data_IF_164508783856
#
_entry.id   IF_164508783856
#
_cell.length_a   1.000
_cell.length_b   1.000
_cell.length_c   1.000
_cell.angle_alpha   90.00
_cell.angle_beta   90.00
_cell.angle_gamma   90.00
#
_symmetry.space_group_name_H-M   'P 1'
#
loop_
_entity.id
_entity.type
_entity.pdbx_description
1 polymer ?
#
# COMPACT_ATOMS: atom_id res chain seq x y z
N UNK A 1 -19.75 -47.35 -43.21
CA UNK A 1 -18.63 -46.76 -42.14
C UNK A 1 -18.18 -45.58 -42.70
N UNK A 2 -18.09 -45.56 -43.80
CA UNK A 2 -17.46 -44.05 -44.42
C UNK A 2 -18.74 -42.38 -44.15
N UNK A 3 -19.90 -43.00 -44.17
CA UNK A 3 -20.81 -42.17 -43.96
C UNK A 3 -21.16 -41.50 -42.26
N UNK A 4 -21.26 -42.63 -41.51
CA UNK A 4 -20.73 -41.95 -40.31
C UNK A 4 -19.95 -41.52 -39.61
N UNK A 5 -18.24 -41.85 -40.35
CA UNK A 5 -17.73 -40.87 -39.78
C UNK A 5 -17.42 -39.36 -40.41
N UNK A 6 -18.05 -39.41 -41.59
CA UNK A 6 -18.44 -38.08 -42.13
C UNK A 6 -19.29 -37.28 -41.24
N UNK A 7 -20.50 -38.01 -40.56
CA UNK A 7 -21.65 -37.46 -40.23
C UNK A 7 -20.90 -36.82 -38.43
N UNK A 8 -20.05 -37.79 -37.76
CA UNK A 8 -19.13 -37.55 -36.68
C UNK A 8 -18.86 -36.09 -36.91
N UNK A 9 -17.51 -36.50 -37.55
CA UNK A 9 -16.50 -35.29 -38.29
C UNK A 9 -17.57 -33.86 -38.28
N UNK A 10 -18.55 -33.70 -38.61
CA UNK A 10 -19.26 -32.63 -38.70
C UNK A 10 -19.68 -32.44 -37.86
N UNK A 11 -20.71 -32.90 -36.91
CA UNK A 11 -20.63 -32.64 -35.78
C UNK A 11 -20.16 -32.45 -34.68
N UNK A 12 -18.82 -33.06 -34.80
CA UNK A 12 -17.87 -32.59 -33.44
C UNK A 12 -17.45 -31.41 -34.47
N UNK A 13 -16.91 -30.99 -35.26
CA UNK A 13 -16.65 -29.80 -35.83
C UNK A 13 -17.60 -28.76 -35.45
N UNK A 14 -18.98 -28.80 -35.30
CA UNK A 14 -20.20 -27.61 -35.27
C UNK A 14 -20.11 -27.36 -33.70
N UNK A 15 -19.89 -28.90 -32.64
CA UNK A 15 -20.17 -28.05 -31.28
C UNK A 15 -18.80 -27.60 -31.28
N UNK A 16 -17.44 -28.21 -31.73
CA UNK A 16 -16.66 -27.26 -31.00
C UNK A 16 -16.55 -25.60 -31.65
N UNK A 17 -17.04 -25.20 -33.08
CA UNK A 17 -17.50 -24.16 -33.68
C UNK A 17 -18.69 -23.41 -32.47
N UNK A 18 -19.72 -23.73 -31.61
CA UNK A 18 -20.68 -23.21 -30.90
C UNK A 18 -19.84 -23.11 -29.81
N UNK A 19 -18.81 -24.28 -29.18
CA UNK A 19 -18.42 -24.29 -27.98
C UNK A 19 -17.43 -22.54 -27.76
N UNK A 20 -16.37 -22.45 -28.98
CA UNK A 20 -15.19 -21.22 -29.39
C UNK A 20 -16.47 -20.23 -29.55
N UNK A 21 -17.67 -19.89 -29.83
CA UNK A 21 -18.20 -18.70 -30.28
C UNK A 21 -18.96 -18.46 -28.64
N UNK A 22 -19.12 -19.33 -28.19
CA UNK A 22 -19.74 -19.28 -26.47
C UNK A 22 -18.67 -18.91 -25.87
N UNK A 23 -17.23 -19.03 -26.20
CA UNK A 23 -16.12 -18.80 -24.78
C UNK A 23 -16.23 -17.54 -24.83
N UNK A 24 -15.63 -16.97 -26.35
CA UNK A 24 -15.71 -15.44 -27.33
C UNK A 24 -16.53 -14.87 -26.46
N UNK A 25 -18.11 -15.26 -26.24
CA UNK A 25 -18.89 -14.32 -25.94
C UNK A 25 -19.08 -14.38 -24.72
N UNK A 26 -18.82 -15.18 -23.84
CA UNK A 26 -18.14 -14.82 -22.51
C UNK A 26 -17.51 -13.80 -22.04
N UNK A 27 -15.92 -14.15 -22.75
CA UNK A 27 -15.23 -13.36 -22.65
C UNK A 27 -15.15 -11.98 -22.42
N UNK A 28 -15.66 -11.26 -23.74
CA UNK A 28 -16.30 -10.25 -24.10
C UNK A 28 -17.62 -9.72 -23.61
N UNK A 29 -17.92 -10.28 -23.11
CA UNK A 29 -19.21 -10.02 -22.29
C UNK A 29 -18.99 -8.96 -20.99
N UNK A 30 -18.12 -9.11 -20.53
CA UNK A 30 -17.69 -8.76 -19.54
C UNK A 30 -18.38 -9.21 -17.96
N UNK A 31 -18.93 -10.16 -18.08
CA UNK A 31 -20.20 -10.69 -17.28
C UNK A 31 -19.13 -11.42 -16.16
N UNK A 32 -17.88 -11.89 -15.93
CA UNK A 32 -17.27 -12.55 -15.19
C UNK A 32 -16.45 -11.72 -14.47
N UNK A 33 -16.48 -11.56 -13.24
CA UNK A 33 -16.15 -10.41 -12.33
C UNK A 33 -14.48 -11.01 -11.84
N UNK A 34 -13.64 -9.70 -12.30
CA UNK A 34 -12.19 -10.65 -11.78
C UNK A 34 -11.77 -9.79 -10.53
N UNK A 35 -12.78 -9.31 -9.76
CA UNK A 35 -12.34 -8.75 -8.79
C UNK A 35 -11.47 -10.00 -7.75
N UNK A 36 -10.78 -9.63 -7.18
CA UNK A 36 -10.21 -10.69 -5.99
C UNK A 36 -10.97 -10.61 -4.93
N UNK A 37 -11.65 -9.97 -4.63
CA UNK A 37 -12.80 -9.98 -3.43
C UNK A 37 -14.20 -10.57 -4.28
N UNK A 38 -13.86 -11.20 -4.96
CA UNK A 38 -15.12 -12.18 -5.22
C UNK A 38 -14.46 -14.02 -5.92
N UNK A 39 -14.45 -14.17 -5.34
CA UNK A 39 -13.98 -15.26 -4.89
C UNK A 39 -14.43 -17.07 -5.64
N UNK A 40 -13.62 -17.58 -6.22
CA UNK A 40 -13.97 -18.47 -7.14
C UNK A 40 -14.59 -19.35 -5.91
N UNK A 41 -15.75 -19.87 -7.00
CA UNK A 41 -16.89 -21.20 -6.64
C UNK A 41 -15.75 -22.57 -5.55
N UNK A 42 -16.15 -23.06 -4.83
CA UNK A 42 -15.25 -24.12 -4.25
C UNK A 42 -14.63 -24.83 -5.03
N UNK A 43 -15.30 -25.37 -6.20
CA UNK A 43 -14.72 -26.76 -7.21
C UNK A 43 -13.66 -26.20 -8.15
N UNK A 44 -14.23 -24.50 -8.63
CA UNK A 44 -12.71 -24.30 -9.49
C UNK A 44 -11.58 -23.47 -8.40
N UNK A 45 -11.75 -23.06 -7.26
CA UNK A 45 -11.11 -22.62 -6.19
C UNK A 45 -9.98 -24.04 -6.02
N UNK A 46 -10.78 -25.40 -5.69
CA UNK A 46 -10.30 -26.57 -5.53
C UNK A 46 -9.32 -27.16 -6.41
N UNK A 47 -9.61 -26.82 -7.44
CA UNK A 47 -9.02 -26.88 -8.43
C UNK A 47 -7.66 -26.67 -9.43
N UNK A 48 -7.68 -25.30 -8.57
CA UNK A 48 -6.26 -24.08 -9.05
C UNK A 48 -5.82 -24.38 -8.03
N UNK A 49 -6.00 -24.53 -6.89
CA UNK A 49 -5.12 -24.93 -5.38
C UNK A 49 -4.40 -26.21 -5.69
N UNK A 50 -5.37 -27.21 -6.29
CA UNK A 50 -4.72 -28.63 -6.60
C UNK A 50 -3.23 -28.39 -7.61
N UNK A 51 -3.67 -27.55 -9.21
CA UNK A 51 -2.93 -27.32 -10.06
C UNK A 51 -1.38 -26.82 -9.44
N UNK A 52 -1.68 -25.78 -8.15
CA UNK A 52 -0.87 -24.65 -7.75
C UNK A 52 0.06 -25.48 -6.96
N UNK A 53 -0.30 -26.76 -6.30
CA UNK A 53 0.63 -27.41 -5.32
C UNK A 53 1.43 -28.16 -5.72
N UNK A 54 0.50 -29.30 -7.37
CA UNK A 54 1.58 -30.03 -7.80
C UNK A 54 2.24 -29.32 -8.84
N UNK A 55 2.07 -27.99 -9.35
CA UNK A 55 3.09 -27.57 -9.83
C UNK A 55 4.35 -27.17 -9.38
N UNK A 56 4.19 -26.65 -8.17
CA UNK A 56 5.36 -26.31 -7.25
C UNK A 56 6.09 -27.44 -6.84
N UNK A 57 5.41 -28.46 -6.72
CA UNK A 57 6.00 -29.64 -6.20
C UNK A 57 6.95 -30.19 -6.97
N UNK A 58 6.00 -30.25 -8.27
CA UNK A 58 7.05 -30.72 -9.80
C UNK A 58 8.39 -29.84 -10.08
N UNK A 59 8.29 -28.52 -9.61
CA UNK A 59 9.11 -27.88 -10.46
C UNK A 59 10.21 -27.29 -8.90
N UNK A 60 9.83 -28.08 -7.95
CA UNK A 60 11.25 -27.77 -6.94
C UNK A 60 12.01 -28.82 -6.94
N UNK A 61 11.30 -30.18 -7.04
CA UNK A 61 11.86 -31.59 -7.25
C UNK A 61 13.40 -31.45 -6.85
N UNK A 62 14.13 -31.31 -8.01
CA UNK A 62 15.08 -31.35 -7.72
C UNK A 62 16.25 -29.77 -7.97
N UNK A 63 15.47 -29.10 -6.86
CA UNK A 63 16.29 -28.32 -6.23
C UNK A 63 17.48 -28.89 -5.39
N UNK A 64 18.60 -28.20 -4.79
CA UNK A 64 19.64 -27.98 -4.22
C UNK A 64 19.54 -27.22 -2.68
N UNK A 65 18.93 -28.12 -1.59
CA UNK A 65 19.27 -27.49 -0.52
C UNK A 65 20.18 -27.02 0.00
N UNK A 66 21.09 -25.85 0.36
CA UNK A 66 22.22 -25.55 1.04
C UNK A 66 21.76 -25.68 2.35
N UNK A 67 22.84 -25.94 3.03
CA UNK A 67 22.94 -26.10 4.87
C UNK A 67 21.98 -24.71 5.41
N UNK A 68 20.57 -25.11 5.80
CA UNK A 68 19.98 -23.72 5.90
C UNK A 68 20.20 -23.04 7.64
N UNK A 69 21.55 -24.12 8.61
CA UNK A 69 21.18 -23.45 10.32
C UNK A 69 22.66 -22.52 10.19
N UNK A 70 23.12 -21.82 8.71
CA UNK A 70 23.99 -20.92 8.89
C UNK A 70 23.56 -19.92 9.68
N UNK A 71 24.34 -19.34 10.96
CA UNK A 71 23.58 -18.46 12.23
C UNK A 71 23.48 -17.18 11.05
N UNK A 72 24.77 -16.64 9.96
CA UNK A 72 24.39 -15.39 9.31
C UNK A 72 23.41 -15.49 7.82
N UNK A 73 23.05 -16.97 8.14
CA UNK A 73 22.33 -17.00 6.41
C UNK A 73 20.72 -16.28 6.85
N UNK A 74 20.54 -17.17 8.34
CA UNK A 74 19.13 -16.96 8.97
C UNK A 74 19.35 -15.38 9.28
N UNK A 75 20.38 -14.71 10.13
CA UNK A 75 20.39 -13.38 10.41
C UNK A 75 19.77 -12.45 9.17
N UNK A 76 20.17 -12.55 7.94
CA UNK A 76 20.02 -11.95 6.50
C UNK A 76 18.62 -11.98 6.11
N UNK A 77 17.77 -13.37 6.60
CA UNK A 77 16.78 -13.85 5.92
C UNK A 77 15.64 -13.33 6.93
N UNK A 78 16.44 -12.78 8.27
CA UNK A 78 15.36 -12.17 9.28
C UNK A 78 14.87 -11.06 8.69
N UNK A 79 16.40 -10.38 8.38
CA UNK A 79 15.69 -8.62 7.34
C UNK A 79 14.54 -8.70 6.53
N UNK A 80 15.02 -9.57 5.51
CA UNK A 80 14.51 -9.62 4.64
C UNK A 80 13.14 -10.30 4.75
N UNK A 81 12.84 -10.87 5.74
CA UNK A 81 11.45 -11.53 6.02
C UNK A 81 10.43 -9.81 6.57
N UNK A 82 11.23 -9.56 7.59
CA UNK A 82 10.62 -8.09 7.92
C UNK A 82 10.78 -7.26 7.34
N UNK A 83 10.85 -6.87 6.15
CA UNK A 83 10.78 -6.26 5.05
C UNK A 83 9.59 -6.29 4.60
N UNK A 84 9.47 -7.77 3.60
CA UNK A 84 8.51 -7.73 2.81
C UNK A 84 7.54 -8.85 2.98
N UNK A 85 7.50 -9.86 3.68
CA UNK A 85 6.81 -11.10 4.04
C UNK A 85 5.69 -10.86 4.98
N UNK A 86 6.09 -10.14 6.33
CA UNK A 86 5.34 -10.10 7.27
C UNK A 86 3.66 -9.66 7.21
N UNK A 87 3.64 -8.45 6.66
CA UNK A 87 2.71 -7.90 5.81
C UNK A 87 1.09 -8.93 5.23
N UNK A 88 1.86 -9.97 4.83
CA UNK A 88 1.00 -11.30 4.02
C UNK A 88 0.58 -12.62 5.03
N UNK A 89 2.22 -12.44 5.50
CA UNK A 89 2.89 -13.80 5.91
C UNK A 89 2.42 -13.63 7.86
N UNK A 90 2.68 -12.50 8.02
CA UNK A 90 2.88 -12.30 9.59
C UNK A 90 3.84 -12.41 10.87
N UNK A 91 3.81 -12.19 11.80
CA UNK A 91 5.22 -12.32 12.87
C UNK A 91 4.48 -13.18 14.07
N UNK A 92 5.38 -13.88 14.91
CA UNK A 92 4.91 -14.70 16.15
C UNK A 92 3.64 -13.69 16.88
N UNK A 93 4.08 -11.82 16.85
CA UNK A 93 3.72 -11.32 17.71
C UNK A 93 2.32 -10.75 16.75
N UNK A 94 1.82 -10.82 15.30
CA UNK A 94 0.45 -10.64 14.94
C UNK A 94 -0.26 -11.65 14.45
N UNK A 95 -1.60 -11.07 14.97
CA UNK A 95 -2.61 -11.40 14.94
C UNK A 95 -2.99 -12.08 13.33
N UNK A 96 -3.44 -10.19 12.71
CA UNK A 96 -3.25 -10.31 11.72
C UNK A 96 -2.60 -9.11 10.88
N UNK A 97 -2.81 -8.32 9.90
CA UNK A 97 -2.58 -7.38 8.97
C UNK A 97 -3.42 -6.15 8.00
N UNK A 98 -3.26 -5.42 7.71
CA UNK A 98 -4.57 -4.13 7.27
C UNK A 98 -4.63 -5.13 5.65
N UNK A 99 -3.48 -5.60 5.10
CA UNK A 99 -3.74 -6.63 3.97
C UNK A 99 -4.65 -7.33 3.72
N UNK A 100 -4.15 -8.98 4.85
CA UNK A 100 -4.28 -9.79 4.69
C UNK A 100 -5.68 -10.48 4.18
N UNK A 101 -7.24 -9.21 4.96
CA UNK A 101 -8.34 -9.89 4.38
C UNK A 101 -8.65 -9.40 2.95
N UNK A 102 -7.70 -8.58 2.25
CA UNK A 102 -7.86 -8.46 0.67
C UNK A 102 -7.01 -9.57 -0.25
N UNK A 103 -6.45 -10.41 0.56
CA UNK A 103 -5.52 -11.15 0.11
C UNK A 103 -6.05 -12.60 -0.42
N UNK A 104 -6.00 -12.90 -1.84
CA UNK A 104 -6.84 -13.78 -2.43
C UNK A 104 -6.37 -14.95 -3.47
N UNK A 105 -5.90 -16.44 -3.55
CA UNK A 105 -6.37 -16.82 -1.55
C UNK A 105 -5.30 -16.14 -0.53
N UNK A 106 -5.71 -16.25 0.78
CA UNK A 106 -5.16 -16.57 1.83
C UNK A 106 -4.13 -16.73 2.16
N UNK A 107 -3.36 -16.31 2.61
CA UNK A 107 -1.45 -16.45 2.81
C UNK A 107 -2.23 -17.39 4.04
N UNK A 108 -0.36 -18.62 4.27
CA UNK A 108 -0.66 -18.95 5.42
C UNK A 108 0.40 -18.13 6.30
N UNK A 109 0.03 -18.11 7.58
CA UNK A 109 0.67 -17.54 9.00
C UNK A 109 1.86 -18.41 9.09
N UNK A 110 2.98 -18.01 8.62
CA UNK A 110 4.16 -18.70 8.65
C UNK A 110 5.22 -18.86 9.65
N UNK A 111 4.61 -17.51 11.11
CA UNK A 111 5.54 -17.89 11.88
C UNK A 111 4.30 -19.38 13.00
N UNK A 112 3.36 -19.76 12.10
CA UNK A 112 2.79 -20.98 13.00
C UNK A 112 2.90 -22.24 12.24
N UNK A 113 3.48 -22.12 10.75
CA UNK A 113 3.52 -23.29 10.31
C UNK A 113 4.77 -23.42 8.90
N UNK A 114 5.29 -24.70 9.21
CA UNK A 114 6.53 -25.14 8.69
C UNK A 114 6.21 -25.77 7.22
N UNK A 115 6.91 -24.82 6.22
CA UNK A 115 7.06 -24.90 4.84
C UNK A 115 7.74 -25.46 4.32
N UNK A 116 8.10 -26.31 3.31
CA UNK A 116 9.13 -27.21 2.16
C UNK A 116 10.12 -26.69 2.01
N UNK A 117 11.21 -26.68 2.17
CA UNK A 117 12.43 -25.30 2.13
C UNK A 117 12.68 -25.38 0.32
N UNK A 118 12.52 -26.25 -0.46
CA UNK A 118 12.56 -26.28 -1.77
C UNK A 118 11.06 -25.97 -2.46
N UNK A 119 9.82 -25.86 -2.01
CA UNK A 119 9.00 -25.70 -1.98
C UNK A 119 8.91 -24.17 -1.43
N UNK A 120 9.64 -23.45 -0.88
CA UNK A 120 9.66 -22.26 -0.21
C UNK A 120 10.41 -21.10 -1.10
N UNK A 121 11.42 -22.01 -1.48
CA UNK A 121 12.46 -21.27 -2.40
C UNK A 121 12.04 -20.93 -3.67
N UNK A 122 11.21 -22.15 -4.24
CA UNK A 122 10.55 -22.05 -5.41
C UNK A 122 9.66 -20.60 -5.46
N UNK A 123 8.43 -20.58 -4.26
CA UNK A 123 7.39 -20.19 -4.14
C UNK A 123 8.24 -18.61 -4.02
N UNK A 124 9.15 -17.77 -3.38
CA UNK A 124 9.58 -17.04 -3.22
C UNK A 124 10.06 -16.23 -4.17
N UNK A 125 10.77 -17.00 -5.00
CA UNK A 125 11.92 -16.73 -6.01
C UNK A 125 10.74 -16.63 -7.36
N UNK A 126 9.79 -16.95 -7.62
CA UNK A 126 8.95 -17.11 -8.46
C UNK A 126 7.41 -16.49 -8.61
N UNK A 127 6.87 -16.01 -6.73
CA UNK A 127 5.29 -15.97 -6.73
C UNK A 127 4.52 -17.31 -7.00
N UNK A 128 3.36 -16.71 -6.88
CA UNK A 128 2.10 -17.36 -7.40
C UNK A 128 1.22 -17.08 -8.38
N UNK A 129 1.10 -17.07 -9.78
CA UNK A 129 0.23 -16.50 -10.46
C UNK A 129 -1.64 -16.22 -10.11
N UNK A 130 -1.84 -15.13 -10.33
CA UNK A 130 -3.43 -14.69 -9.95
C UNK A 130 -3.40 -14.41 -8.35
N UNK A 131 -2.48 -14.49 -7.47
CA UNK A 131 -2.17 -13.94 -6.67
C UNK A 131 -1.18 -12.91 -6.06
N UNK A 132 -1.24 -11.87 -5.08
CA UNK A 132 -0.30 -10.85 -4.89
C UNK A 132 0.86 -11.56 -4.01
N UNK A 133 1.48 -12.28 -4.38
CA UNK A 133 2.58 -13.39 -4.33
C UNK A 133 3.48 -12.82 -5.05
N UNK A 134 4.42 -11.88 -4.91
CA UNK A 134 5.58 -11.54 -5.94
C UNK A 134 6.52 -12.00 -6.27
N UNK A 135 6.88 -12.18 -7.72
CA UNK A 135 8.14 -13.23 -8.08
C UNK A 135 9.44 -12.41 -7.27
N UNK A 136 9.98 -12.92 -6.57
CA UNK A 136 11.76 -12.37 -5.98
C UNK A 136 13.01 -12.48 -6.76
N UNK A 137 12.55 -13.50 -7.21
CA UNK A 137 13.29 -13.32 -7.92
C UNK A 137 14.10 -12.71 -9.01
N UNK A 138 13.08 -11.65 -9.35
CA UNK A 138 13.57 -10.56 -10.09
C UNK A 138 14.46 -9.27 -10.11
N UNK A 139 14.40 -9.54 -8.19
CA UNK A 139 15.41 -8.81 -7.66
C UNK A 139 16.28 -8.96 -6.82
N UNK A 140 16.03 -10.31 -6.03
CA UNK A 140 16.65 -10.98 -5.59
C UNK A 140 17.33 -12.28 -6.31
N UNK A 141 19.01 -12.42 -5.62
CA UNK A 141 19.50 -13.51 -6.23
C UNK A 141 19.21 -14.74 -5.48
N UNK A 142 20.05 -16.28 -5.51
CA UNK A 142 19.39 -17.46 -5.19
C UNK A 142 19.89 -17.54 -3.77
N UNK A 143 21.33 -17.52 -3.17
CA UNK A 143 21.65 -16.87 -1.98
C UNK A 143 20.82 -16.08 -1.23
N UNK A 144 20.01 -14.76 -1.43
CA UNK A 144 19.24 -14.05 -0.80
C UNK A 144 17.70 -14.75 -0.62
N UNK A 145 17.47 -15.12 -1.37
CA UNK A 145 15.78 -16.05 -1.31
C UNK A 145 16.56 -17.62 -0.51
N UNK A 146 18.01 -17.97 -0.21
CA UNK A 146 18.10 -18.79 0.89
C UNK A 146 18.15 -18.88 2.09
N UNK A 147 18.34 -17.31 2.13
CA UNK A 147 18.34 -16.64 3.59
C UNK A 147 16.88 -16.53 4.14
N UNK A 148 15.99 -16.30 3.37
CA UNK A 148 14.89 -16.21 3.61
C UNK A 148 14.22 -17.47 4.28
N UNK A 149 14.66 -18.80 3.42
CA UNK A 149 13.88 -20.02 3.51
C UNK A 149 14.48 -20.62 4.43
N UNK A 150 16.04 -19.94 4.94
CA UNK A 150 16.73 -20.34 6.18
C UNK A 150 15.49 -19.74 7.19
N UNK A 151 15.55 -18.71 7.50
CA UNK A 151 14.73 -18.02 8.58
C UNK A 151 13.23 -18.38 8.53
N UNK A 152 12.57 -18.67 7.64
CA UNK A 152 11.35 -19.40 8.01
C UNK A 152 11.52 -20.63 8.49
N UNK A 153 12.45 -21.75 8.10
CA UNK A 153 13.09 -22.65 9.21
C UNK A 153 13.05 -22.26 10.50
N UNK A 154 13.64 -21.30 11.00
CA UNK A 154 13.12 -21.64 12.17
C UNK A 154 12.28 -20.11 13.22
N UNK A 155 11.34 -19.69 12.04
CA UNK A 155 10.65 -18.52 12.71
C UNK A 155 9.23 -19.33 13.29
N UNK A 156 8.52 -20.40 13.04
CA UNK A 156 7.74 -21.40 13.45
C UNK A 156 7.84 -21.36 15.37
N UNK A 157 9.26 -21.69 16.01
CA UNK A 157 10.04 -21.93 17.02
C UNK A 157 10.07 -20.85 17.80
N UNK A 158 10.12 -19.12 17.14
CA UNK A 158 10.30 -18.36 17.88
C UNK A 158 9.01 -17.54 18.68
N UNK A 159 9.67 -16.62 19.70
CA UNK A 159 8.55 -16.14 20.39
C UNK A 159 8.60 -14.74 19.98
N UNK A 160 7.65 -13.84 20.09
CA UNK A 160 7.60 -12.29 19.68
C UNK A 160 8.60 -11.71 20.14
N UNK A 161 9.52 -11.83 21.47
CA UNK A 161 10.67 -11.48 21.82
C UNK A 161 12.05 -11.89 20.93
N UNK A 162 12.18 -13.01 20.67
CA UNK A 162 13.06 -13.58 19.75
C UNK A 162 13.28 -12.69 18.47
N UNK A 163 11.85 -12.97 17.92
CA UNK A 163 12.00 -12.36 16.89
C UNK A 163 12.22 -10.74 16.42
N UNK A 164 11.73 -10.21 17.34
CA UNK A 164 12.07 -8.83 17.68
C UNK A 164 13.64 -8.62 17.81
N UNK A 165 14.15 -9.31 18.39
CA UNK A 165 15.76 -9.17 18.94
C UNK A 165 16.45 -9.99 17.58
N UNK A 166 15.98 -10.78 16.66
CA UNK A 166 16.97 -10.78 15.90
C UNK A 166 16.71 -10.26 14.60
N UNK A 167 15.71 -9.61 14.11
CA UNK A 167 15.36 -8.44 13.14
C UNK A 167 16.57 -7.57 13.08
N UNK A 168 16.35 -7.16 14.53
CA UNK A 168 17.22 -5.71 14.84
C UNK A 168 18.41 -5.94 15.23
N UNK A 169 19.00 -7.17 14.94
CA UNK A 169 20.46 -7.38 14.43
C UNK A 169 20.73 -7.71 13.32
N UNK A 170 19.59 -7.76 12.53
CA UNK A 170 19.77 -8.21 10.89
C UNK A 170 20.59 -6.70 10.32
N UNK A 171 20.91 -7.18 9.20
CA UNK A 171 22.02 -6.72 8.62
C UNK A 171 21.34 -5.28 7.42
N UNK A 172 21.32 -4.14 7.31
CA UNK A 172 20.41 -3.37 6.15
C UNK A 172 20.88 -4.29 5.37
N UNK A 173 19.48 -4.05 3.98
CA UNK A 173 19.90 -4.54 2.60
C UNK A 173 21.09 -4.42 1.83
N UNK A 174 21.64 -5.05 2.02
CA UNK A 174 23.16 -4.34 0.84
C UNK A 174 22.44 -4.93 -0.43
N UNK A 175 21.79 -5.68 -1.21
CA UNK A 175 21.13 -6.12 -2.39
C UNK A 175 20.40 -4.80 -2.81
N UNK A 176 19.61 -3.88 -1.85
CA UNK A 176 19.05 -2.28 -2.09
C UNK A 176 19.94 -1.34 -2.64
N UNK A 177 21.46 -1.19 -2.30
CA UNK A 177 22.10 -0.69 -2.76
C UNK A 177 21.89 -0.32 -4.03
N UNK A 178 21.07 1.56 -4.36
CA UNK A 178 20.85 2.20 -5.43
C UNK A 178 22.44 2.99 -5.84
N UNK A 179 23.08 1.58 -6.56
CA UNK A 179 24.07 2.14 -7.88
C UNK A 179 23.71 3.64 -8.51
N UNK A 180 24.64 4.62 -7.41
CA UNK A 180 24.77 6.07 -7.80
C UNK A 180 24.89 6.50 -9.67
N UNK A 181 24.14 6.47 -10.20
CA UNK A 181 23.91 7.00 -11.58
C UNK A 181 22.93 7.63 -11.46
N UNK A 182 23.33 9.59 -12.32
CA UNK A 182 22.18 10.30 -12.57
C UNK A 182 21.39 9.78 -14.37
N UNK A 183 20.33 9.38 -13.72
CA UNK A 183 19.29 9.13 -14.09
C UNK A 183 17.85 8.51 -13.53
N UNK A 184 17.27 9.27 -13.21
CA UNK A 184 15.75 8.81 -12.73
C UNK A 184 14.60 9.53 -13.59
N UNK A 185 14.94 8.09 -14.44
CA UNK A 185 13.72 7.56 -15.84
C UNK A 185 13.37 6.39 -15.71
N UNK A 186 12.52 5.40 -15.44
CA UNK A 186 11.04 5.54 -15.38
C UNK A 186 10.76 4.14 -15.06
N UNK A 187 9.24 4.03 -14.82
CA UNK A 187 8.40 2.90 -15.72
C UNK A 187 6.98 3.42 -15.75
N UNK A 188 7.38 4.03 -17.09
CA UNK A 188 6.59 4.60 -18.58
C UNK A 188 6.07 3.24 -18.79
N UNK A 189 4.80 2.72 -18.64
CA UNK A 189 3.75 2.00 -19.78
C UNK A 189 3.23 3.48 -20.21
N UNK A 190 3.97 3.38 -21.53
CA UNK A 190 3.72 4.21 -22.31
C UNK A 190 2.57 3.67 -23.44
N UNK A 191 1.35 4.08 -24.15
CA UNK A 191 0.83 4.83 -25.17
C UNK A 191 0.84 5.59 -25.48
N UNK A 192 1.24 5.52 -26.95
CA UNK A 192 2.26 6.77 -27.43
C UNK A 192 1.17 7.41 -27.99
N UNK A 193 1.47 8.98 -27.89
CA UNK A 193 1.09 9.98 -28.78
C UNK A 193 2.43 11.17 -28.85
N UNK A 194 3.38 11.18 -29.17
CA UNK A 194 4.41 12.25 -29.86
C UNK A 194 3.42 13.49 -29.88
N UNK A 195 4.07 14.80 -29.53
CA UNK A 195 4.01 15.81 -29.16
C UNK A 195 3.70 16.83 -30.45
N UNK A 196 2.66 17.36 -31.13
CA UNK A 196 2.95 18.52 -32.16
C UNK A 196 2.15 19.92 -31.28
N UNK A 197 2.33 21.37 -32.17
CA UNK A 197 2.19 22.09 -31.47
C UNK A 197 0.74 23.04 -31.55
N UNK A 198 0.60 23.87 -30.86
CA UNK A 198 -1.14 24.38 -31.11
C UNK A 198 -0.98 25.33 -32.29
N UNK A 199 -2.63 24.79 -32.85
CA UNK A 199 -3.60 26.17 -33.72
C UNK A 199 -4.22 26.34 -33.48
N UNK A 200 -4.83 27.81 -33.59
CA UNK A 200 -5.97 28.26 -32.75
C UNK A 200 -7.23 27.98 -33.38
N UNK A 201 -8.43 28.42 -32.31
CA UNK A 201 -9.51 28.42 -32.65
C UNK A 201 -10.72 28.77 -34.53
N UNK A 202 -11.86 28.29 -34.12
CA UNK A 202 -12.72 28.64 -33.48
C UNK A 202 -14.26 27.92 -33.74
N UNK A 203 -15.35 28.71 -32.31
CA UNK A 203 -17.00 28.42 -32.63
C UNK A 203 -17.72 27.70 -33.36
N UNK A 204 -18.46 27.21 -32.49
CA UNK A 204 -19.96 26.89 -32.50
C UNK A 204 -20.73 25.47 -33.15
N UNK A 205 -22.37 25.61 -32.12
CA UNK A 205 -23.17 24.63 -32.48
C UNK A 205 -23.47 23.53 -31.86
N UNK A 206 -24.04 23.74 -30.74
CA UNK A 206 -25.63 23.07 -30.56
C UNK A 206 -25.67 21.59 -30.66
N UNK A 207 -25.95 20.72 -29.98
CA UNK A 207 -27.59 20.29 -29.71
C UNK A 207 -27.87 19.57 -28.30
N UNK A 208 -29.24 19.16 -27.58
CA UNK A 208 -29.43 18.96 -26.86
C UNK A 208 -30.09 17.27 -26.88
N UNK A 209 -29.45 16.75 -26.31
CA UNK A 209 -30.82 15.58 -25.93
C UNK A 209 -30.72 15.13 -24.23
N UNK A 210 -31.95 15.56 -23.74
CA UNK A 210 -31.68 14.78 -21.92
C UNK A 210 -32.36 13.90 -22.20
N UNK A 211 -31.30 12.51 -21.32
CA UNK A 211 -31.86 11.52 -20.67
C UNK A 211 -31.39 11.30 -19.40
N UNK A 212 -31.97 11.24 -18.06
CA UNK A 212 -32.03 11.41 -17.10
C UNK A 212 -31.92 9.80 -16.49
N UNK A 213 -30.53 9.52 -16.19
CA UNK A 213 -30.64 8.69 -15.33
C UNK A 213 -29.20 9.23 -14.11
N UNK A 214 -30.31 9.55 -12.83
CA UNK A 214 -30.21 9.10 -11.54
C UNK A 214 -29.27 7.75 -11.43
N UNK A 215 -27.94 7.59 -10.97
CA UNK A 215 -27.78 6.50 -10.38
C UNK A 215 -26.14 7.01 -9.55
N UNK A 216 -26.15 6.82 -7.96
CA UNK A 216 -25.09 7.47 -7.32
C UNK A 216 -23.94 7.14 -7.59
N UNK A 217 -23.24 7.94 -8.26
CA UNK A 217 -21.96 8.04 -7.92
C UNK A 217 -21.50 7.73 -6.41
N UNK A 218 -20.83 6.30 -6.20
CA UNK A 218 -20.31 6.38 -5.27
C UNK A 218 -18.84 6.76 -5.43
N UNK A 219 -18.31 8.15 -4.95
CA UNK A 219 -17.23 8.56 -4.91
C UNK A 219 -16.48 7.84 -4.43
N UNK A 220 -14.72 7.63 -4.94
CA UNK A 220 -13.97 6.56 -4.67
C UNK A 220 -14.00 6.69 -2.65
N UNK A 221 -13.44 5.06 -2.27
CA UNK A 221 -13.69 4.65 -0.79
C UNK A 221 -12.64 5.58 -0.29
N UNK A 222 -12.97 6.17 0.59
CA UNK A 222 -12.62 6.97 2.32
C UNK A 222 -11.58 6.48 2.44
N UNK A 223 -10.11 6.98 2.36
CA UNK A 223 -8.94 6.21 3.39
C UNK A 223 -9.32 5.93 4.85
N UNK A 224 -9.15 4.86 5.91
CA UNK A 224 -9.53 4.91 6.88
C UNK A 224 -9.15 5.64 7.52
N UNK A 225 -10.03 6.37 8.65
CA UNK A 225 -9.25 6.93 9.37
C UNK A 225 -8.60 6.88 10.41
N UNK A 226 -7.39 7.86 10.76
CA UNK A 226 -6.15 8.17 11.19
C UNK A 226 -6.29 8.11 12.69
N UNK A 227 -5.98 6.49 13.59
CA UNK A 227 -6.65 6.08 14.55
C UNK A 227 -5.43 7.29 15.97
N UNK A 228 -6.32 7.08 16.77
CA UNK A 228 -5.66 7.89 17.75
C UNK A 228 -5.71 7.78 18.88
N UNK A 229 -6.02 6.56 18.86
CA UNK A 229 -6.04 5.01 20.17
C UNK A 229 -4.52 4.86 20.89
N UNK A 230 -4.53 5.17 22.04
CA UNK A 230 -2.98 5.16 22.64
C UNK A 230 -2.20 6.01 22.94
N UNK A 231 -2.96 7.07 22.30
CA UNK A 231 -1.86 8.70 22.58
C UNK A 231 -2.70 8.91 23.72
N UNK A 232 -1.74 9.58 24.90
CA UNK A 232 -1.96 10.31 26.11
C UNK A 232 -1.61 11.50 25.66
N UNK A 233 -2.51 12.72 26.32
CA UNK A 233 -2.34 14.37 27.05
C UNK A 233 -0.91 13.99 27.68
N UNK A 234 0.32 14.99 27.23
CA UNK A 234 1.57 14.87 28.03
C UNK A 234 2.41 13.55 27.83
N UNK A 235 2.24 12.55 27.38
CA UNK A 235 3.08 11.17 27.37
C UNK A 235 4.55 11.77 26.54
N UNK A 236 4.78 12.58 25.90
CA UNK A 236 5.95 13.24 25.16
C UNK A 236 5.56 14.97 25.26
N UNK A 237 5.76 15.72 26.56
CA UNK A 237 5.65 17.27 26.55
C UNK A 237 6.41 17.91 25.44
N UNK A 238 7.85 17.56 25.52
CA UNK A 238 8.78 18.30 24.15
C UNK A 238 7.85 18.26 22.51
N UNK A 239 7.58 17.04 22.14
CA UNK A 239 6.97 17.25 20.87
C UNK A 239 5.76 17.75 20.69
N UNK A 240 5.25 17.83 21.57
CA UNK A 240 3.52 18.20 21.86
C UNK A 240 3.59 19.54 21.57
N UNK A 241 4.89 20.47 22.16
CA UNK A 241 5.08 21.67 22.27
C UNK A 241 5.70 22.06 21.07
N UNK A 242 6.16 21.01 20.13
CA UNK A 242 6.38 21.35 18.65
C UNK A 242 4.75 21.13 17.33
N UNK A 243 4.16 20.24 18.09
CA UNK A 243 3.10 20.48 17.35
C UNK A 243 2.19 21.27 17.35
N UNK A 244 2.33 22.01 18.37
CA UNK A 244 1.37 23.26 18.67
C UNK A 244 2.05 24.67 18.24
N UNK A 245 3.22 24.62 18.36
CA UNK A 245 3.69 26.02 17.53
C UNK A 245 3.87 25.71 15.95
N UNK A 246 4.07 24.27 15.94
CA UNK A 246 3.20 24.06 14.18
C UNK A 246 2.03 24.54 14.25
N UNK A 247 1.17 23.74 14.57
CA UNK A 247 -0.42 24.50 14.59
C UNK A 247 -0.33 26.21 14.63
N UNK A 248 0.50 27.43 15.79
CA UNK A 248 0.42 28.04 15.84
C UNK A 248 0.49 28.84 14.37
N UNK A 249 1.51 28.66 13.93
CA UNK A 249 2.66 28.86 12.91
C UNK A 249 1.71 29.55 11.53
N UNK A 250 0.88 28.27 11.80
CA UNK A 250 0.10 28.06 10.47
C UNK A 250 -0.74 28.72 10.29
N UNK A 251 -2.09 28.75 11.45
CA UNK A 251 -2.94 29.78 11.71
C UNK A 251 -2.53 31.27 11.76
N UNK A 252 -0.90 31.52 12.11
CA UNK A 252 -0.55 33.00 11.91
C UNK A 252 -0.51 33.08 10.45
N UNK A 253 0.08 32.26 9.81
CA UNK A 253 0.47 32.31 8.74
C UNK A 253 1.95 32.90 8.71
N UNK A 254 2.49 32.69 9.72
CA UNK A 254 4.27 32.69 9.67
C UNK A 254 4.79 31.86 9.09
N UNK A 255 5.49 31.76 8.34
CA UNK A 255 5.89 30.27 7.17
C UNK A 255 7.39 30.04 7.61
N UNK A 256 8.31 31.20 7.91
CA UNK A 256 9.25 30.92 8.43
C UNK A 256 9.11 30.28 10.04
N UNK A 257 8.09 30.37 11.03
CA UNK A 257 8.19 29.27 12.01
C UNK A 257 7.28 28.03 11.66
N UNK A 258 6.52 28.14 10.62
CA UNK A 258 6.41 27.04 9.90
C UNK A 258 7.41 25.60 9.38
N UNK A 259 8.51 26.24 8.92
CA UNK A 259 9.47 25.58 8.14
C UNK A 259 10.41 25.37 9.34
N UNK A 260 10.77 26.06 10.11
CA UNK A 260 11.61 25.75 11.25
C UNK A 260 11.67 24.66 12.10
N UNK A 261 10.48 24.16 12.35
CA UNK A 261 9.59 22.73 13.17
C UNK A 261 9.90 21.35 12.32
N UNK A 262 10.27 21.83 10.60
CA UNK A 262 9.87 20.91 10.13
C UNK A 262 11.32 20.08 9.92
N UNK A 263 11.65 19.15 9.95
CA UNK A 263 12.66 18.32 9.58
C UNK A 263 13.23 18.43 7.97
N UNK A 264 14.64 19.10 7.46
CA UNK A 264 14.99 18.79 5.89
C UNK A 264 13.77 17.77 5.02
N UNK A 265 14.34 17.09 5.45
CA UNK A 265 13.89 15.33 5.09
C UNK A 265 12.04 14.96 6.14
N UNK A 266 11.58 15.90 6.09
CA UNK A 266 9.88 15.73 6.55
C UNK A 266 9.29 15.38 5.25
N UNK A 267 8.61 14.00 5.17
CA UNK A 267 7.49 13.53 4.32
C UNK A 267 5.77 14.32 4.55
N UNK A 268 5.75 15.13 4.19
CA UNK A 268 4.04 15.26 4.20
C UNK A 268 3.02 14.54 3.22
N UNK A 269 2.33 13.68 3.81
CA UNK A 269 1.34 13.49 3.24
C UNK A 269 -0.53 13.83 3.52
N UNK A 270 -1.18 14.40 2.32
CA UNK A 270 -2.61 14.70 2.49
C UNK A 270 -3.32 13.78 1.57
N UNK A 271 -4.31 13.23 2.09
CA UNK A 271 -4.90 11.54 1.29
C UNK A 271 -3.39 11.03 0.53
N UNK A 272 -3.74 10.61 -0.78
CA UNK A 272 -2.76 10.06 -1.62
C UNK A 272 -1.82 10.75 -2.47
N UNK A 273 -1.37 12.25 -1.95
CA UNK A 273 -0.46 13.03 -2.33
C UNK A 273 0.72 13.11 -1.25
N UNK A 274 2.27 12.92 -1.70
CA UNK A 274 3.09 13.15 -0.84
C UNK A 274 3.90 13.98 -1.68
N UNK A 275 4.47 14.80 -0.97
CA UNK A 275 5.35 16.24 -0.49
C UNK A 275 6.36 16.47 0.23
N UNK A 276 7.76 16.81 -0.49
CA UNK A 276 8.84 16.98 0.28
C UNK A 276 8.56 18.27 1.33
N UNK A 277 9.25 18.58 2.23
CA UNK A 277 9.35 20.05 2.47
C UNK A 277 9.22 21.28 1.91
N UNK A 278 10.35 20.90 0.75
CA UNK A 278 10.66 22.33 -0.63
C UNK A 278 9.28 22.05 -1.27
N UNK A 279 8.76 20.92 -1.89
CA UNK A 279 7.62 21.03 -2.80
C UNK A 279 6.37 21.92 -1.63
N UNK A 280 6.34 21.63 -0.27
CA UNK A 280 4.89 21.94 0.20
C UNK A 280 5.35 23.60 0.16
N UNK A 281 6.63 23.93 0.82
CA UNK A 281 7.14 25.56 0.59
C UNK A 281 6.69 25.93 -0.14
N UNK A 282 7.49 25.70 -1.56
CA UNK A 282 6.96 25.97 -2.78
C UNK A 282 5.68 26.04 -3.64
N UNK A 283 4.29 25.42 -2.45
CA UNK A 283 3.33 25.46 -3.10
C UNK A 283 2.23 25.33 -2.36
N UNK A 284 1.97 24.02 -1.47
CA UNK A 284 0.39 23.92 -0.83
C UNK A 284 0.47 24.69 0.49
N UNK A 285 1.73 25.36 1.02
CA UNK A 285 2.14 25.85 2.61
C UNK A 285 1.37 27.03 2.33
N UNK A 286 1.59 27.63 1.38
CA UNK A 286 1.05 29.40 0.99
C UNK A 286 -0.84 29.01 1.05
N UNK A 287 -1.19 27.67 0.73
CA UNK A 287 -2.41 27.69 0.70
C UNK A 287 -3.43 26.95 1.98
N UNK A 288 -2.69 26.34 2.30
CA UNK A 288 -2.64 26.31 4.44
C UNK A 288 -3.16 27.25 4.78
N UNK A 289 -2.15 28.23 4.89
CA UNK A 289 -2.07 29.54 5.46
C UNK A 289 -3.23 30.61 5.14
N UNK A 290 -3.46 30.34 3.94
CA UNK A 290 -4.76 31.08 3.66
C UNK A 290 -5.88 30.64 4.00
N UNK A 291 -6.11 29.27 3.81
CA UNK A 291 -7.29 28.80 4.57
C UNK A 291 -7.51 28.49 5.67
N UNK A 292 -6.42 28.68 6.73
CA UNK A 292 -6.58 28.32 8.15
C UNK A 292 -6.68 30.04 8.77
N UNK A 293 -6.11 30.92 8.07
CA UNK A 293 -6.19 32.52 8.49
C UNK A 293 -7.40 32.76 8.72
N UNK A 294 -8.25 32.53 8.10
CA UNK A 294 -9.92 32.51 8.34
C UNK A 294 -10.40 31.75 8.29
N UNK A 295 -10.58 30.54 9.01
CA UNK A 295 -11.34 29.48 9.77
C UNK A 295 -11.57 29.40 10.93
N UNK A 296 -12.70 29.11 11.65
CA UNK A 296 -12.56 28.91 13.11
C UNK A 296 -12.41 27.16 13.34
N UNK A 297 -10.86 27.32 13.90
CA UNK A 297 -10.60 26.55 14.47
C UNK A 297 -10.71 25.46 15.75
N UNK A 298 -11.78 24.43 15.82
CA UNK A 298 -11.95 24.59 17.20
C UNK A 298 -10.88 22.73 17.65
N UNK A 299 -10.10 22.88 18.73
CA UNK A 299 -9.36 22.16 18.86
C UNK A 299 -10.16 20.60 19.66
N UNK A 300 -9.77 19.47 19.17
CA UNK A 300 -10.76 18.26 20.01
C UNK A 300 -9.34 17.34 20.46
N UNK A 301 -9.40 16.25 20.64
CA UNK A 301 -8.61 14.98 20.81
C UNK A 301 -7.08 15.32 20.44
N UNK A 302 -6.52 15.41 21.70
CA UNK A 302 -4.88 15.82 21.51
C UNK A 302 -4.02 15.17 22.68
N UNK A 303 -3.05 14.26 21.81
CA UNK A 303 -1.99 13.29 22.76
C UNK A 303 -0.74 13.00 21.90
N UNK A 304 -0.10 12.44 22.76
CA UNK A 304 1.18 11.99 22.06
C UNK A 304 1.58 10.51 22.57
N UNK A 305 2.37 9.62 21.95
CA UNK A 305 2.84 8.74 22.23
C UNK A 305 4.75 8.56 22.33
N UNK A 306 5.35 8.70 23.44
CA UNK A 306 6.61 8.74 23.48
C UNK A 306 7.41 7.28 22.80
N UNK A 307 8.08 7.14 22.06
CA UNK A 307 9.06 5.85 21.06
C UNK A 307 10.33 6.32 21.72
N UNK A 308 11.07 6.21 22.67
CA UNK A 308 12.56 6.93 22.69
C UNK A 308 13.16 8.20 22.26
N UNK A 309 13.81 8.41 21.13
CA UNK A 309 13.94 9.71 20.32
C UNK A 309 13.04 9.80 19.30
N UNK A 310 12.01 9.41 19.61
CA UNK A 310 11.04 9.57 18.52
C UNK A 310 9.45 9.51 18.92
N UNK A 311 8.51 10.48 18.80
CA UNK A 311 7.36 10.58 19.33
C UNK A 311 6.04 10.66 18.17
N UNK A 312 5.27 9.99 18.25
CA UNK A 312 3.87 10.55 17.44
C UNK A 312 2.96 11.36 18.03
N UNK A 313 2.32 12.21 17.84
CA UNK A 313 1.50 13.46 18.37
C UNK A 313 0.38 13.11 17.17
N UNK A 314 -0.74 13.05 17.67
CA UNK A 314 -1.80 12.99 17.08
C UNK A 314 -3.04 13.91 17.69
N UNK A 315 -3.93 15.26 16.66
CA UNK A 315 -4.61 15.71 16.71
C UNK A 315 -6.19 15.68 16.07
N UNK A 316 -7.02 15.93 16.61
CA UNK A 316 -8.71 16.30 15.85
C UNK A 316 -8.64 17.25 16.39
N UNK A 317 -8.79 17.97 15.20
CA UNK A 317 -9.92 19.24 14.54
C UNK A 317 -10.99 19.55 14.26
N UNK A 318 -12.33 20.26 14.55
CA UNK A 318 -12.97 20.66 13.42
C UNK A 318 -12.69 22.12 12.96
N UNK A 319 -12.73 22.57 11.77
CA UNK A 319 -12.19 23.74 11.02
C UNK A 319 -13.57 24.07 10.14
N UNK A 320 -13.92 25.27 10.66
CA UNK A 320 -15.13 25.97 10.08
C UNK A 320 -14.46 27.14 9.12
N UNK A 321 -14.90 26.43 7.98
CA UNK A 321 -14.45 27.81 7.00
C UNK A 321 -15.03 28.10 5.83
N UNK A 322 -14.84 28.66 4.80
CA UNK A 322 -15.57 28.93 3.51
C UNK A 322 -14.65 28.26 2.36
N UNK A 323 -14.82 27.42 1.40
CA UNK A 323 -14.33 27.06 0.42
C UNK A 323 -15.45 26.85 -0.54
N UNK A 324 -14.66 27.90 -1.94
CA UNK A 324 -15.25 28.18 -3.19
C UNK A 324 -16.75 29.24 -3.07
N UNK A 325 -16.91 29.78 -1.69
CA UNK A 325 -17.57 31.01 -0.97
C UNK A 325 -18.95 30.39 -0.52
N UNK A 326 -18.82 28.92 -0.70
CA UNK A 326 -19.72 28.67 0.59
C UNK A 326 -19.55 27.77 2.12
N UNK A 327 -19.67 27.87 2.81
CA UNK A 327 -19.56 27.33 4.27
C UNK A 327 -19.46 26.16 4.21
N UNK A 328 -18.61 25.58 4.65
CA UNK A 328 -17.26 23.88 4.96
C UNK A 328 -17.36 23.47 6.54
N UNK A 329 -17.71 22.93 6.78
CA UNK A 329 -17.43 22.26 8.34
C UNK A 329 -16.48 21.08 7.98
N UNK A 330 -15.06 21.01 8.40
CA UNK A 330 -14.50 19.71 8.10
C UNK A 330 -13.26 19.36 9.49
N UNK A 331 -14.07 17.89 9.43
CA UNK A 331 -13.31 16.96 10.52
C UNK A 331 -11.60 16.59 10.11
N UNK A 332 -10.60 17.33 10.65
CA UNK A 332 -9.75 17.52 10.27
C UNK A 332 -8.94 16.47 11.12
N UNK A 333 -8.29 15.02 11.33
CA UNK A 333 -7.20 14.36 12.05
C UNK A 333 -5.70 14.30 11.24
N UNK A 334 -4.72 14.72 12.38
CA UNK A 334 -3.34 14.69 12.23
C UNK A 334 -2.40 13.58 12.42
N UNK A 335 -2.24 13.19 11.85
CA UNK A 335 -0.48 12.50 12.71
C UNK A 335 0.90 12.96 12.09
N UNK A 336 1.72 13.60 13.21
CA UNK A 336 2.99 14.35 13.29
C UNK A 336 3.92 13.03 14.03
N UNK A 337 4.58 12.98 13.65
CA UNK A 337 5.80 11.80 13.95
C UNK A 337 7.02 12.87 14.14
N UNK A 338 7.81 12.98 15.06
CA UNK A 338 8.93 13.90 15.32
C UNK A 338 9.81 12.95 15.98
N UNK A 339 11.14 13.81 15.83
CA UNK A 339 12.43 12.95 15.98
C UNK A 339 12.83 14.31 16.69
N UNK A 340 14.09 13.55 18.03
CA UNK A 340 14.41 14.11 18.73
C UNK A 340 15.80 14.62 18.08
N UNK A 341 16.61 15.31 17.47
CA UNK A 341 18.46 15.70 17.41
C UNK A 341 18.46 17.22 17.93
N UNK A 342 19.83 16.20 18.77
CA UNK A 342 20.56 17.54 19.63
C UNK A 342 19.60 18.09 20.85
N UNK A 343 18.95 17.26 21.20
CA UNK A 343 17.75 18.02 22.43
C UNK A 343 16.71 18.25 22.03
N UNK A 344 16.81 18.97 20.83
CA UNK A 344 15.75 19.65 19.91
C UNK A 344 14.33 19.13 19.23
N UNK A 345 13.00 18.68 19.14
CA UNK A 345 12.05 18.03 18.17
C UNK A 345 11.78 18.95 17.01
N UNK A 346 11.98 17.76 16.13
CA UNK A 346 11.68 17.98 15.00
C UNK A 346 11.04 17.19 14.09
N UNK A 347 9.58 17.60 13.35
CA UNK A 347 8.35 16.79 12.18
C UNK A 347 9.27 16.14 11.23
N UNK A 348 9.43 14.90 11.20
CA UNK A 348 9.94 14.12 10.28
C UNK A 348 9.01 13.84 9.37
N UNK A 349 7.70 13.30 9.75
CA UNK A 349 6.38 13.52 9.10
C UNK A 349 5.19 14.11 9.14
N UNK A 350 4.27 14.51 8.52
CA UNK A 350 2.91 14.72 8.64
C UNK A 350 1.75 14.00 7.87
N UNK A 351 1.09 13.43 8.43
CA UNK A 351 0.18 12.86 7.98
C UNK A 351 -1.35 14.10 8.51
N UNK A 352 -2.22 14.26 6.99
CA UNK A 352 -3.44 14.83 7.25
C UNK A 352 -4.51 14.18 6.25
N UNK A 353 -5.65 13.98 7.22
CA UNK A 353 -6.74 13.77 6.73
C UNK A 353 -7.72 14.21 6.74
N UNK A 354 -8.52 14.80 5.88
CA UNK A 354 -9.86 15.97 6.42
C UNK A 354 -11.35 15.22 5.73
N UNK A 355 -11.94 14.95 6.44
CA UNK A 355 -13.13 14.76 5.87
C UNK A 355 -14.90 15.31 6.44
N UNK A 356 -15.74 15.56 5.55
CA UNK A 356 -16.49 16.25 6.04
C UNK A 356 -17.72 16.43 7.07
N UNK A 357 -17.87 17.17 7.88
CA UNK A 357 -19.33 16.75 9.05
C UNK A 357 -20.25 16.56 8.69
N UNK A 358 -20.94 15.74 8.32
CA UNK A 358 -22.33 15.38 8.18
C UNK A 358 -23.30 15.94 9.00
N UNK A 359 -23.68 16.67 8.04
CA UNK A 359 -25.10 18.12 8.91
C UNK A 359 -25.28 19.25 8.04
N UNK A 360 -24.30 19.70 7.20
CA UNK A 360 -24.39 21.25 6.26
C UNK A 360 -24.68 21.04 5.29
N UNK A 361 -25.17 19.94 4.56
CA UNK A 361 -25.86 20.00 3.41
C UNK A 361 -27.21 20.32 3.26
N UNK A 362 -28.05 21.58 3.38
CA UNK A 362 -29.11 22.11 3.27
C UNK A 362 -28.75 23.27 2.20
#
# INVERSE_FOLDING_TARGET
MKKHIKHHGITVAVVLGVLAIGAGAFVYSGVYNIGADDHHTKPVFALLQTLRERSIQARSADLKVPDLNDPQLILKGAGQYAAMCTQCHLTPAMKDSELRPGLYPQPPNLSQVRVDPKEAFWVIKHGIKMSAMPAWGASHDDPTIWSMVAFLQKLPDMTAAQYKDIVAKAPPDDDMDMDGGDGGHSHTHGDAAQAMPAMAMPDEHSHADAHDHDQGAKGPAAEAPISLEGLRAGAAPGAEAVARRFHEALQRGDREAVLAVLAPDVSIREGSETQTRDAYAGGHLDADIAFLKQAKVTSGAFGSMAMGDTAMVGSETTIAGTAKGKPLTVRSREMLTLRQHDGAWQITAVQWQSAPVEGDSR
#
